data_IF_115266283072
#
_entry.id   IF_115266283072
#
_cell.length_a   1.000
_cell.length_b   1.000
_cell.length_c   1.000
_cell.angle_alpha   90.00
_cell.angle_beta   90.00
_cell.angle_gamma   90.00
#
_symmetry.space_group_name_H-M   'P 1'
#
loop_
_entity.id
_entity.type
_entity.pdbx_description
1 polymer ?
#
# COMPACT_ATOMS: atom_id res chain seq x y z
N UNK A 1 8.51 23.84 1.28
CA UNK A 1 8.12 22.35 0.51
C UNK A 1 9.15 21.33 0.70
N UNK A 2 10.02 21.73 1.50
CA UNK A 2 11.54 20.67 1.54
C UNK A 2 11.24 19.41 2.78
N UNK A 3 10.09 19.87 3.38
CA UNK A 3 10.00 18.78 4.68
C UNK A 3 8.50 17.82 3.83
N UNK A 4 7.87 18.45 3.36
CA UNK A 4 6.55 17.38 2.39
C UNK A 4 7.33 16.04 1.76
N UNK A 5 8.08 16.35 1.10
CA UNK A 5 9.02 15.52 0.44
C UNK A 5 9.15 14.08 0.86
N UNK A 6 10.04 13.86 1.81
CA UNK A 6 9.80 12.31 2.77
C UNK A 6 8.74 12.30 3.07
N UNK A 7 8.48 12.94 3.89
CA UNK A 7 6.74 12.38 4.26
C UNK A 7 5.72 11.55 3.57
N UNK A 8 5.85 12.17 2.33
CA UNK A 8 4.68 11.58 0.86
C UNK A 8 5.45 10.79 0.39
N UNK A 9 6.84 10.72 0.56
CA UNK A 9 7.25 9.27 0.13
C UNK A 9 7.55 8.54 0.64
N UNK A 10 7.82 8.34 2.32
CA UNK A 10 7.70 7.43 3.54
C UNK A 10 6.44 6.85 3.16
N UNK A 11 5.08 7.63 3.46
CA UNK A 11 3.47 7.82 3.38
C UNK A 11 3.23 6.57 2.35
N UNK A 12 4.03 7.33 1.27
CA UNK A 12 3.61 6.60 -0.51
C UNK A 12 4.39 5.08 -0.39
N UNK A 13 5.26 4.92 0.10
CA UNK A 13 6.10 2.92 0.74
C UNK A 13 4.92 2.59 1.95
N UNK A 14 4.83 2.79 2.84
CA UNK A 14 3.95 2.43 3.91
C UNK A 14 2.44 2.17 3.00
N UNK A 15 1.86 2.47 2.79
CA UNK A 15 0.72 2.47 1.78
C UNK A 15 0.64 1.32 0.69
N UNK A 16 2.09 1.62 -0.22
CA UNK A 16 2.40 0.28 -1.16
C UNK A 16 2.67 -0.86 -0.05
N UNK A 17 3.31 -0.92 0.55
CA UNK A 17 3.55 -1.95 1.20
C UNK A 17 2.28 -2.59 1.87
N UNK A 18 1.93 -1.95 2.48
CA UNK A 18 0.35 -2.57 3.13
C UNK A 18 -0.90 -3.22 2.42
N UNK A 19 -1.21 -2.32 1.07
CA UNK A 19 -1.71 -2.59 -0.01
C UNK A 19 -1.09 -4.08 -0.64
N UNK A 20 0.18 -3.99 -0.85
CA UNK A 20 0.49 -5.56 -1.05
C UNK A 20 0.28 -6.08 -0.10
N UNK A 21 0.13 -6.03 1.01
CA UNK A 21 0.09 -7.39 2.23
C UNK A 21 -1.22 -7.67 1.88
N UNK A 22 -2.24 -6.89 1.82
CA UNK A 22 -3.80 -6.93 1.99
C UNK A 22 -4.24 -7.69 0.53
N UNK A 23 -3.48 -7.47 -0.73
CA UNK A 23 -3.59 -7.93 -1.87
C UNK A 23 -3.12 -9.88 -1.45
N UNK A 24 -2.36 -10.12 -0.74
CA UNK A 24 -1.70 -11.43 -0.35
C UNK A 24 -2.57 -11.99 0.48
N UNK A 25 -3.16 -11.40 2.04
CA UNK A 25 -4.06 -12.20 2.62
C UNK A 25 -5.16 -12.01 2.16
N UNK A 26 -5.75 -10.88 0.75
CA UNK A 26 -7.30 -11.64 0.25
C UNK A 26 -7.36 -12.42 -0.96
N UNK A 27 -6.24 -12.61 -0.86
CA UNK A 27 -5.84 -13.78 -2.26
C UNK A 27 -5.03 -15.01 -1.78
N UNK A 28 -5.04 -15.51 -0.51
CA UNK A 28 -4.66 -16.40 0.18
C UNK A 28 -3.05 -16.88 -0.04
N UNK A 29 -2.68 -16.01 -0.46
CA UNK A 29 -1.01 -16.32 -0.59
C UNK A 29 -0.44 -15.68 0.63
N UNK A 30 -0.95 -14.92 1.61
CA UNK A 30 -0.20 -14.79 2.70
C UNK A 30 -1.18 -14.87 3.92
N UNK A 31 -0.69 -16.11 5.02
CA UNK A 31 -1.89 -16.07 6.13
C UNK A 31 -1.17 -15.97 7.19
N UNK A 32 -1.02 -14.66 7.56
CA UNK A 32 -0.08 -14.16 8.70
C UNK A 32 -0.34 -12.78 8.55
N UNK A 33 -1.11 -12.40 10.38
CA UNK A 33 -1.49 -13.12 11.04
C UNK A 33 -2.81 -14.03 10.82
N UNK A 34 -2.55 -15.44 11.41
CA UNK A 34 -3.58 -16.35 11.43
C UNK A 34 -4.85 -16.26 11.84
N UNK A 35 -5.26 -15.49 12.38
CA UNK A 35 -6.02 -14.47 13.32
C UNK A 35 -6.62 -13.26 12.45
N UNK A 36 -6.01 -12.98 11.48
CA UNK A 36 -6.44 -11.83 10.91
C UNK A 36 -7.56 -12.02 9.71
N UNK A 37 -8.48 -10.90 10.52
CA UNK A 37 -10.07 -11.42 9.43
C UNK A 37 -9.85 -10.98 7.92
N UNK A 38 -9.09 -10.85 7.81
CA UNK A 38 -8.67 -10.25 6.24
C UNK A 38 -8.32 -11.71 5.24
N UNK A 39 -7.75 -12.82 5.60
CA UNK A 39 -7.72 -13.99 4.75
C UNK A 39 -8.49 -14.67 3.80
N UNK A 40 -8.45 -14.97 3.04
CA UNK A 40 -8.90 -15.25 2.11
C UNK A 40 -10.26 -15.16 1.48
N UNK A 41 -10.45 -13.55 1.73
CA UNK A 41 -11.50 -13.22 1.63
C UNK A 41 -11.04 -11.92 0.53
N UNK A 42 -11.71 -12.06 -0.79
CA UNK A 42 -11.17 -10.84 -2.09
C UNK A 42 -11.65 -9.52 -1.92
N UNK A 43 -12.67 -9.25 -1.09
CA UNK A 43 -12.44 -7.80 -1.03
C UNK A 43 -11.48 -7.01 -0.09
N UNK A 44 -10.57 -8.13 0.22
CA UNK A 44 -9.22 -7.25 0.92
C UNK A 44 -8.30 -7.07 -0.19
N UNK A 45 -8.36 -7.95 -1.06
CA UNK A 45 -7.20 -8.30 -2.45
C UNK A 45 -7.99 -6.82 -3.00
N UNK A 46 -9.00 -6.33 -3.12
CA UNK A 46 -9.74 -5.23 -4.21
C UNK A 46 -9.23 -3.57 -3.26
N UNK A 47 -9.17 -4.22 -1.88
CA UNK A 47 -8.75 -2.88 -1.48
C UNK A 47 -7.36 -2.48 -1.24
N UNK A 48 -7.00 -3.64 -1.26
CA UNK A 48 -5.29 -3.54 -0.76
C UNK A 48 -4.36 -3.00 -2.69
N UNK A 49 -5.14 -3.40 -3.65
CA UNK A 49 -5.21 -2.48 -4.65
C UNK A 49 -5.09 -1.43 -5.10
N UNK A 50 -6.22 -0.58 -4.49
CA UNK A 50 -6.47 0.60 -4.36
C UNK A 50 -5.67 1.52 -3.74
N UNK A 51 -4.97 0.46 -1.91
CA UNK A 51 -4.01 1.06 -1.41
C UNK A 51 -2.90 1.27 -2.01
N UNK A 52 -2.82 0.44 -2.69
CA UNK A 52 -1.41 0.01 -2.97
C UNK A 52 -1.05 0.95 -4.51
N UNK A 53 -2.02 1.25 -5.44
CA UNK A 53 -2.07 2.34 -6.49
C UNK A 53 -1.79 2.97 -6.21
N UNK A 54 -3.04 3.73 -4.92
CA UNK A 54 -2.57 5.29 -4.16
C UNK A 54 -1.30 5.49 -3.73
N UNK A 55 -0.42 4.31 -2.88
CA UNK A 55 0.94 4.85 -2.22
C UNK A 55 2.00 4.83 -3.82
N UNK A 56 1.46 4.10 -4.97
CA UNK A 56 2.48 4.34 -5.74
C UNK A 56 2.36 5.78 -6.24
N UNK A 57 0.87 6.23 -6.37
CA UNK A 57 1.20 7.50 -7.25
C UNK A 57 1.47 8.74 -5.80
N UNK A 58 1.15 8.63 -4.39
CA UNK A 58 2.11 9.59 -4.11
C UNK A 58 3.95 9.18 -4.38
N UNK A 59 4.22 8.13 -4.13
CA UNK A 59 5.99 8.33 -4.36
C UNK A 59 5.79 8.78 -5.97
N UNK A 60 5.25 8.27 -6.98
CA UNK A 60 5.53 9.57 -8.19
C UNK A 60 5.31 10.55 -7.98
N UNK A 61 4.21 11.30 -7.57
CA UNK A 61 4.16 12.81 -7.21
C UNK A 61 5.37 13.36 -6.72
N UNK A 62 5.57 12.85 -5.40
CA UNK A 62 7.18 13.15 -4.38
C UNK A 62 8.01 12.83 -5.38
N UNK A 63 8.97 12.17 -6.28
CA UNK A 63 9.49 12.27 -6.86
C UNK A 63 9.30 13.44 -8.48
N UNK A 64 8.35 13.78 -8.85
CA UNK A 64 8.34 14.70 -9.41
C UNK A 64 8.23 16.43 -9.32
N UNK A 65 7.74 16.09 -7.62
CA UNK A 65 8.54 17.53 -6.93
C UNK A 65 9.71 17.72 -6.85
N UNK A 66 10.96 16.92 -7.79
CA UNK A 66 11.95 16.85 -7.63
C UNK A 66 12.81 17.33 -8.67
N UNK A 67 11.87 17.32 -9.65
CA UNK A 67 12.49 17.74 -10.94
C UNK A 67 11.91 19.41 -11.01
#
# INVERSE_FOLDING_TARGET
MQRLRPVLLVLGVLCTLMGVLWIGQGRGLIHWPASSFMLDQRVWGDYGAALAVAGLLMILLARRLRQ
#
